data_IF_096423268148
#
_entry.id   IF_096423268148
#
_cell.length_a   1.000
_cell.length_b   1.000
_cell.length_c   1.000
_cell.angle_alpha   90.00
_cell.angle_beta   90.00
_cell.angle_gamma   90.00
#
_symmetry.space_group_name_H-M   'P 1'
#
loop_
_entity.id
_entity.type
_entity.pdbx_description
1 polymer ?
#
# COMPACT_ATOMS: atom_id res chain seq x y z
N UNK A 1 -21.04 -10.75 -6.61
CA UNK A 1 -20.62 -10.51 -5.17
C UNK A 1 -20.11 -11.90 -4.50
N UNK A 2 -19.17 -11.84 -4.45
CA UNK A 2 -18.20 -12.74 -3.83
C UNK A 2 -18.41 -12.98 -2.24
N UNK A 3 -18.38 -14.37 -1.68
CA UNK A 3 -19.21 -14.78 -0.63
C UNK A 3 -18.62 -13.86 0.45
N UNK A 4 -18.11 -12.69 0.66
CA UNK A 4 -17.27 -12.26 1.76
C UNK A 4 -17.53 -10.71 1.68
N UNK A 5 -19.33 -10.68 1.65
CA UNK A 5 -19.52 -9.31 2.14
C UNK A 5 -20.02 -9.38 3.40
N UNK A 6 -19.20 -8.82 4.33
CA UNK A 6 -19.59 -8.82 5.89
C UNK A 6 -20.01 -7.16 5.71
N UNK A 7 -21.30 -6.23 6.21
CA UNK A 7 -21.23 -5.42 6.67
C UNK A 7 -20.71 -4.87 7.87
N UNK A 8 -20.28 -3.72 8.42
CA UNK A 8 -19.23 -3.74 9.42
C UNK A 8 -19.63 -3.69 10.62
N UNK A 9 -19.30 -4.26 11.75
CA UNK A 9 -19.84 -4.76 12.74
C UNK A 9 -18.80 -4.23 14.25
N UNK A 10 -18.06 -3.45 13.93
CA UNK A 10 -17.04 -3.40 14.91
C UNK A 10 -16.10 -4.45 15.58
N UNK A 11 -15.94 -5.27 15.55
CA UNK A 11 -15.78 -6.45 15.57
C UNK A 11 -14.65 -7.07 14.93
N UNK A 12 -13.45 -7.72 15.47
CA UNK A 12 -12.50 -8.78 14.52
C UNK A 12 -13.70 -10.00 14.18
N UNK A 13 -13.49 -10.48 12.84
CA UNK A 13 -13.54 -11.48 11.98
C UNK A 13 -12.41 -12.62 12.27
N UNK A 14 -12.69 -14.05 12.15
CA UNK A 14 -12.48 -14.96 12.43
C UNK A 14 -11.58 -15.21 10.85
N UNK A 15 -10.98 -15.78 10.49
CA UNK A 15 -10.38 -15.99 9.26
C UNK A 15 -11.48 -17.60 8.64
N UNK A 16 -11.54 -17.51 7.09
CA UNK A 16 -11.76 -18.56 6.19
C UNK A 16 -10.82 -19.60 6.38
N UNK A 17 -9.61 -19.21 6.39
CA UNK A 17 -8.37 -19.88 5.92
C UNK A 17 -7.65 -20.36 7.22
N UNK A 18 -8.43 -20.52 8.43
CA UNK A 18 -8.06 -21.42 9.63
C UNK A 18 -7.31 -20.28 10.82
N UNK A 19 -7.84 -21.11 11.84
CA UNK A 19 -6.94 -20.03 13.49
C UNK A 19 -5.57 -19.47 13.15
N UNK A 20 -4.74 -20.14 12.33
CA UNK A 20 -3.27 -19.85 12.34
C UNK A 20 -3.00 -18.94 10.87
N UNK A 21 -4.19 -18.48 10.25
CA UNK A 21 -4.16 -16.98 9.17
C UNK A 21 -3.80 -16.10 9.90
N UNK A 22 -2.74 -15.39 9.05
CA UNK A 22 -2.21 -14.01 8.97
C UNK A 22 -1.78 -13.04 7.93
N UNK A 23 -2.50 -13.99 6.38
CA UNK A 23 -2.60 -12.80 5.37
C UNK A 23 -3.36 -12.85 4.78
N UNK A 24 -4.65 -13.02 5.47
CA UNK A 24 -6.04 -12.66 4.96
C UNK A 24 -6.17 -13.11 3.42
N UNK A 25 -7.19 -12.15 2.69
CA UNK A 25 -6.94 -12.46 1.44
C UNK A 25 -5.88 -12.20 0.08
N UNK A 26 -5.06 -12.34 0.83
CA UNK A 26 -3.59 -13.08 -0.28
C UNK A 26 -3.46 -14.26 0.33
N UNK A 27 -4.04 -15.28 0.41
CA UNK A 27 -4.38 -16.36 0.50
C UNK A 27 -5.27 -17.09 -0.95
N UNK A 28 -5.64 -16.06 -1.80
CA UNK A 28 -6.10 -15.70 -3.07
C UNK A 28 -4.82 -15.98 -4.34
N UNK A 29 -4.13 -15.68 -3.74
CA UNK A 29 -2.38 -15.62 -4.49
C UNK A 29 -2.06 -17.54 -4.72
N UNK A 30 -2.53 -18.30 -5.86
CA UNK A 30 -2.14 -19.72 -5.83
C UNK A 30 -1.40 -19.81 -7.28
N UNK A 31 -0.89 -20.51 -7.24
CA UNK A 31 -0.10 -20.89 -8.56
C UNK A 31 -0.32 -20.73 -9.82
N UNK A 32 -1.64 -21.22 -9.97
CA UNK A 32 -2.39 -20.88 -10.89
C UNK A 32 -3.06 -19.59 -11.65
N UNK A 33 -3.19 -18.92 -9.87
CA UNK A 33 -3.41 -17.17 -10.32
C UNK A 33 -2.10 -16.40 -10.99
N UNK A 34 -1.21 -17.13 -10.50
CA UNK A 34 0.06 -16.19 -10.67
C UNK A 34 0.73 -16.66 -12.52
N UNK A 35 0.06 -17.51 -12.61
CA UNK A 35 0.62 -18.06 -14.12
C UNK A 35 -0.15 -17.75 -15.34
N UNK A 36 -1.64 -17.22 -14.70
CA UNK A 36 -3.02 -16.80 -15.24
C UNK A 36 -2.25 -14.89 -15.48
N UNK A 37 -2.07 -14.44 -14.89
CA UNK A 37 -1.21 -12.95 -14.47
C UNK A 37 0.23 -12.95 -15.36
N UNK A 38 1.27 -13.60 -15.37
CA UNK A 38 2.45 -13.69 -16.11
C UNK A 38 1.76 -14.03 -17.66
N UNK A 39 1.14 -15.39 -17.94
CA UNK A 39 0.90 -15.41 -19.01
C UNK A 39 0.46 -13.85 -20.28
N UNK A 40 -0.44 -13.09 -19.11
CA UNK A 40 -1.14 -12.01 -19.53
C UNK A 40 -0.62 -10.49 -19.87
N UNK A 41 0.59 -10.38 -19.47
CA UNK A 41 1.47 -9.66 -19.71
C UNK A 41 1.72 -8.98 -20.74
N UNK A 42 2.14 -7.81 -21.04
CA UNK A 42 2.51 -7.38 -22.32
C UNK A 42 3.88 -6.61 -21.53
N UNK A 43 4.94 -7.44 -22.12
CA UNK A 43 6.04 -7.27 -21.51
C UNK A 43 7.00 -5.85 -22.52
N UNK A 44 6.49 -5.52 -22.92
CA UNK A 44 6.94 -4.44 -24.13
C UNK A 44 6.93 -2.96 -23.21
N UNK A 45 6.36 -2.42 -22.09
CA UNK A 45 6.60 -1.61 -21.63
C UNK A 45 6.00 -2.13 -20.17
N UNK A 46 6.75 -0.67 -18.87
CA UNK A 46 6.67 -1.34 -17.35
C UNK A 46 6.30 0.38 -16.65
N UNK A 47 5.62 -0.03 -15.86
CA UNK A 47 5.37 1.25 -14.92
C UNK A 47 5.67 1.42 -13.46
N UNK A 48 6.28 2.30 -13.05
CA UNK A 48 7.16 2.29 -11.44
C UNK A 48 5.90 3.26 -10.83
N UNK A 49 4.94 2.62 -10.26
CA UNK A 49 4.18 3.34 -9.73
C UNK A 49 4.06 3.58 -8.07
N UNK A 50 5.60 3.91 -7.92
CA UNK A 50 6.05 4.24 -6.33
C UNK A 50 6.69 5.33 -6.12
N UNK A 51 6.28 6.12 -5.16
CA UNK A 51 7.15 7.56 -5.02
C UNK A 51 8.35 7.25 -4.46
N UNK A 52 9.35 8.28 -5.10
CA UNK A 52 10.37 8.32 -4.41
C UNK A 52 10.84 8.33 -3.32
N UNK A 53 11.81 8.00 -2.25
CA UNK A 53 12.67 8.66 -1.14
C UNK A 53 12.89 9.37 -0.93
N UNK A 54 13.24 10.47 -0.29
CA UNK A 54 13.65 11.73 0.23
C UNK A 54 13.44 12.35 0.96
N UNK A 55 14.73 13.40 1.83
CA UNK A 55 14.34 14.15 2.54
C UNK A 55 13.55 15.12 2.72
N UNK A 56 12.48 15.19 3.44
CA UNK A 56 11.52 15.83 3.59
C UNK A 56 10.55 15.68 2.72
N UNK A 57 10.18 14.41 2.81
CA UNK A 57 8.82 14.47 1.55
C UNK A 57 7.77 14.43 2.49
N UNK A 58 6.34 13.78 1.99
CA UNK A 58 5.21 14.21 2.83
C UNK A 58 5.28 12.79 3.74
N UNK A 59 4.78 12.47 4.77
CA UNK A 59 4.99 11.85 5.64
C UNK A 59 3.99 11.82 6.83
N UNK A 60 3.61 10.88 7.55
CA UNK A 60 3.22 11.14 9.11
C UNK A 60 3.94 12.20 10.20
N UNK A 61 5.11 12.65 9.66
CA UNK A 61 5.86 13.40 10.82
C UNK A 61 5.06 14.41 11.68
N UNK A 62 4.19 14.71 11.04
CA UNK A 62 2.85 16.33 11.98
C UNK A 62 2.38 15.22 13.37
N UNK A 63 2.32 13.79 12.28
CA UNK A 63 1.50 12.94 14.20
C UNK A 63 2.88 12.57 14.84
N UNK A 64 4.35 12.88 14.90
CA UNK A 64 5.20 12.43 15.76
C UNK A 64 6.26 11.59 15.47
N UNK A 65 5.55 10.72 13.82
CA UNK A 65 6.37 9.55 13.47
C UNK A 65 7.54 10.07 12.78
N UNK A 66 8.86 9.27 12.86
CA UNK A 66 10.25 9.71 12.29
C UNK A 66 10.32 10.18 11.03
N UNK A 67 10.51 11.05 9.76
CA UNK A 67 10.36 11.39 9.07
C UNK A 67 11.83 10.38 8.44
N UNK A 68 11.80 9.87 7.00
CA UNK A 68 12.96 9.60 6.35
C UNK A 68 13.64 10.20 6.69
N UNK A 69 14.85 9.65 6.64
CA UNK A 69 16.51 10.24 7.37
C UNK A 69 17.28 9.22 5.90
N UNK A 70 18.60 9.68 5.51
CA UNK A 70 19.41 9.01 4.93
C UNK A 70 20.78 9.84 5.73
N UNK A 71 21.92 9.37 5.29
CA UNK A 71 23.28 9.92 5.89
C UNK A 71 24.42 8.84 5.53
N UNK A 72 25.62 9.08 5.14
CA UNK A 72 26.97 8.46 4.85
C UNK A 72 27.00 8.10 6.57
N UNK A 73 27.45 6.72 6.07
CA UNK A 73 27.92 5.60 7.32
C UNK A 73 29.48 6.20 6.87
N UNK A 74 30.26 5.99 5.08
CA UNK A 74 31.22 5.72 4.94
C UNK A 74 31.31 6.81 3.88
N UNK A 75 32.28 7.68 3.77
CA UNK A 75 32.69 8.37 2.58
C UNK A 75 34.28 7.97 2.18
N UNK A 76 34.49 8.34 1.07
CA UNK A 76 35.78 7.79 0.21
C UNK A 76 37.14 9.05 1.33
N UNK A 77 37.13 9.90 1.17
CA UNK A 77 37.85 10.59 2.15
C UNK A 77 37.96 10.13 4.19
N UNK A 78 36.50 10.09 4.61
CA UNK A 78 36.57 9.49 6.19
C UNK A 78 37.22 8.19 5.81
N UNK A 79 36.63 7.04 4.72
CA UNK A 79 37.46 5.74 5.12
C UNK A 79 39.01 5.95 4.67
N UNK A 80 39.91 6.91 3.99
CA UNK A 80 41.20 7.04 3.89
C UNK A 80 42.00 7.68 5.47
N UNK A 81 41.29 8.17 6.32
CA UNK A 81 41.19 9.08 7.33
C UNK A 81 40.99 8.48 8.74
N UNK A 82 39.96 8.05 9.19
CA UNK A 82 39.27 7.04 9.85
C UNK A 82 40.36 5.62 9.71
N UNK A 83 40.89 5.06 8.49
CA UNK A 83 41.81 3.89 8.60
C UNK A 83 41.07 2.87 9.32
N UNK A 84 39.73 2.47 8.66
CA UNK A 84 38.82 1.36 9.27
C UNK A 84 38.89 -0.05 8.78
N UNK A 85 39.90 -0.06 7.51
CA UNK A 85 40.42 -0.95 7.31
C UNK A 85 41.93 -1.46 7.16
N UNK A 86 42.17 -2.57 7.83
CA UNK A 86 43.54 -2.72 7.74
C UNK A 86 43.63 -3.16 6.70
N UNK A 87 44.00 -2.41 5.23
CA UNK A 87 44.98 -2.21 4.16
C UNK A 87 46.07 -1.13 4.16
N UNK A 88 46.46 -1.18 2.99
CA UNK A 88 48.38 -0.62 2.73
C UNK A 88 47.78 0.92 2.28
N UNK A 89 48.05 1.87 2.46
CA UNK A 89 47.89 3.69 2.36
C UNK A 89 47.47 3.65 0.76
N UNK A 90 47.92 2.88 -0.51
CA UNK A 90 47.67 2.74 -1.56
C UNK A 90 46.44 2.54 -2.13
N UNK A 91 45.98 1.44 -1.13
CA UNK A 91 44.90 0.40 -1.42
C UNK A 91 43.69 1.83 -0.98
N UNK A 92 43.76 2.35 -0.01
CA UNK A 92 42.91 3.11 0.62
C UNK A 92 42.45 4.40 -0.55
N UNK A 93 43.73 4.99 -1.20
CA UNK A 93 44.13 5.90 -2.08
C UNK A 93 43.61 5.40 -3.58
N UNK A 94 43.43 4.18 -4.05
CA UNK A 94 42.98 4.03 -5.12
C UNK A 94 41.51 3.57 -5.09
N UNK A 95 40.71 2.78 -3.68
CA UNK A 95 39.62 2.76 -3.59
C UNK A 95 38.78 3.72 -3.16
N UNK A 96 37.57 4.11 -3.45
CA UNK A 96 36.63 5.22 -3.39
C UNK A 96 35.16 4.12 -3.09
N UNK A 97 35.12 4.16 -1.45
CA UNK A 97 33.82 3.43 -1.24
C UNK A 97 32.86 4.53 -0.34
N UNK A 98 31.96 4.21 -0.98
CA UNK A 98 30.47 5.06 -0.21
C UNK A 98 29.58 3.87 0.69
N UNK A 99 29.06 4.80 1.61
CA UNK A 99 28.05 3.51 2.13
C UNK A 99 26.97 4.42 3.10
N UNK A 100 25.74 4.10 3.66
CA UNK A 100 24.86 4.55 3.38
C UNK A 100 23.87 3.89 4.80
N UNK A 101 22.95 4.67 5.42
CA UNK A 101 22.30 4.18 6.83
C UNK A 101 20.41 4.72 6.39
N UNK A 102 19.54 4.70 6.75
CA UNK A 102 18.65 5.37 6.69
C UNK A 102 17.60 4.66 8.18
N UNK A 103 16.73 5.84 8.50
CA UNK A 103 16.10 5.51 9.25
C UNK A 103 14.67 6.11 9.01
N UNK A 104 13.63 5.12 9.10
CA UNK A 104 12.32 5.84 8.74
C UNK A 104 11.17 5.39 9.11
N UNK A 105 9.79 5.59 9.75
CA UNK A 105 8.42 5.18 9.91
C UNK A 105 8.17 3.99 8.69
N UNK A 106 7.63 3.01 9.48
CA UNK A 106 7.57 1.64 8.12
C UNK A 106 6.56 2.12 7.33
N UNK A 107 5.87 3.24 7.48
CA UNK A 107 4.24 3.84 6.62
C UNK A 107 4.91 4.84 5.57
N UNK A 108 6.27 4.73 5.83
CA UNK A 108 7.02 6.01 4.61
C UNK A 108 6.87 5.74 3.16
N UNK A 109 6.43 6.57 2.12
CA UNK A 109 6.63 6.80 0.78
C UNK A 109 5.76 5.49 0.56
N UNK A 110 5.77 5.26 -0.61
CA UNK A 110 4.65 3.63 -1.28
C UNK A 110 4.91 2.36 -0.71
N UNK A 111 4.09 1.92 0.32
CA UNK A 111 4.31 1.42 1.23
C UNK A 111 2.87 -0.10 0.98
N UNK A 112 3.04 -0.80 1.83
CA UNK A 112 1.64 -1.96 2.12
C UNK A 112 1.64 -2.03 3.95
N UNK A 113 0.27 -1.61 4.00
CA UNK A 113 -0.20 -2.23 5.60
C UNK A 113 -0.66 -2.94 5.89
N UNK A 114 -0.09 -3.68 6.84
CA UNK A 114 -0.44 -5.68 7.22
C UNK A 114 -1.43 -5.08 8.80
N UNK A 115 -2.06 -6.73 8.87
CA UNK A 115 -2.91 -6.49 9.64
C UNK A 115 -3.02 -6.12 10.96
N UNK A 116 -1.69 -5.98 11.38
CA UNK A 116 -1.38 -5.77 13.18
C UNK A 116 -1.01 -4.49 12.91
N UNK A 117 -1.22 -3.57 12.15
CA UNK A 117 -1.53 -2.19 11.80
C UNK A 117 -2.77 -1.45 12.55
N UNK A 118 -3.86 -1.85 12.54
CA UNK A 118 -5.19 -0.91 12.62
C UNK A 118 -6.04 -2.34 13.73
N UNK A 119 -6.49 -2.61 14.55
CA UNK A 119 -7.16 -3.82 15.37
C UNK A 119 -8.84 -2.87 16.00
N UNK A 120 -9.15 -3.95 16.51
CA UNK A 120 -10.73 -3.19 17.89
C UNK A 120 -10.21 -4.56 19.34
N UNK A 121 -10.10 -3.24 20.16
CA UNK A 121 -10.37 -3.25 21.97
C UNK A 121 -9.12 -4.61 22.14
N UNK A 122 -7.90 -4.01 21.42
CA UNK A 122 -6.57 -4.93 21.93
C UNK A 122 -6.58 -6.58 20.71
N UNK A 123 -7.35 -6.48 19.91
CA UNK A 123 -7.12 -7.46 18.94
C UNK A 123 -7.28 -6.93 17.31
N UNK A 124 -6.25 -7.91 16.55
CA UNK A 124 -6.06 -7.84 15.22
C UNK A 124 -7.09 -8.33 14.63
N UNK A 125 -6.43 -9.09 13.44
CA UNK A 125 -7.14 -10.08 12.57
C UNK A 125 -7.31 -11.14 12.49
N UNK A 126 -7.91 -12.03 12.54
CA UNK A 126 -8.53 -13.15 12.95
C UNK A 126 -8.31 -13.52 14.65
N UNK A 127 -8.53 -12.47 14.96
CA UNK A 127 -8.53 -12.78 16.74
C UNK A 127 -7.24 -12.39 17.43
N UNK A 128 -6.41 -12.63 16.92
CA UNK A 128 -5.12 -12.28 18.06
C UNK A 128 -4.97 -11.50 18.60
N UNK A 129 -4.37 -11.21 19.53
CA UNK A 129 -4.33 -10.46 21.37
C UNK A 129 -3.25 -9.75 21.19
N UNK A 130 -3.20 -8.50 21.24
CA UNK A 130 -2.27 -7.59 22.34
C UNK A 130 -1.80 -8.28 23.29
N UNK A 131 -2.45 -8.86 24.18
CA UNK A 131 -2.04 -9.54 25.71
C UNK A 131 -1.08 -10.77 25.23
N UNK A 132 -1.51 -11.66 24.18
CA UNK A 132 -0.54 -12.61 23.58
C UNK A 132 0.10 -13.23 22.87
N UNK A 133 0.00 -12.24 22.07
CA UNK A 133 0.70 -12.06 20.33
C UNK A 133 1.29 -10.73 20.36
N UNK A 134 1.24 -9.57 21.46
CA UNK A 134 2.48 -8.05 21.04
C UNK A 134 3.77 -8.56 21.93
N UNK A 135 4.88 -8.41 21.16
CA UNK A 135 5.83 -8.46 21.83
C UNK A 135 6.04 -7.15 22.31
N UNK A 136 7.64 -7.00 22.94
CA UNK A 136 8.27 -5.98 23.35
C UNK A 136 8.79 -4.95 21.82
N UNK A 137 8.98 -5.77 21.04
CA UNK A 137 9.29 -4.97 19.84
C UNK A 137 8.92 -4.89 18.93
N UNK A 138 7.86 -5.90 18.28
CA UNK A 138 6.92 -5.82 17.47
C UNK A 138 5.95 -7.11 17.46
N UNK A 139 4.78 -7.31 16.54
CA UNK A 139 3.86 -8.01 16.37
C UNK A 139 4.89 -9.18 16.46
N UNK A 140 4.27 -10.40 16.86
CA UNK A 140 4.64 -11.96 16.55
C UNK A 140 3.70 -12.66 15.04
N UNK A 141 2.59 -11.71 15.36
CA UNK A 141 1.52 -12.23 13.95
C UNK A 141 1.26 -11.31 13.33
N UNK A 142 0.83 -11.04 11.50
CA UNK A 142 0.34 -10.73 10.71
C UNK A 142 1.63 -9.50 10.32
N UNK A 143 2.80 -9.95 10.29
CA UNK A 143 3.81 -9.06 9.76
C UNK A 143 3.92 -9.15 8.16
N UNK A 144 4.79 -8.26 7.60
CA UNK A 144 4.29 -8.06 5.94
C UNK A 144 6.06 -9.28 5.43
N UNK A 145 6.96 -9.79 6.77
CA UNK A 145 8.02 -11.03 6.10
C UNK A 145 6.61 -12.48 6.07
N UNK A 146 5.34 -12.47 6.14
CA UNK A 146 4.78 -13.80 6.14
C UNK A 146 3.73 -13.57 4.05
N UNK A 147 3.52 -11.89 4.02
CA UNK A 147 3.08 -12.07 2.75
C UNK A 147 4.16 -12.21 1.35
N UNK A 148 3.23 -12.95 0.66
CA UNK A 148 3.42 -13.78 -0.62
C UNK A 148 4.16 -12.55 -1.66
N UNK A 149 4.83 -13.04 -2.45
CA UNK A 149 5.23 -11.93 -3.51
C UNK A 149 3.85 -11.62 -4.24
N UNK A 150 3.13 -11.05 -3.98
CA UNK A 150 2.17 -10.30 -5.45
C UNK A 150 2.29 -10.21 -6.71
N UNK A 151 1.75 -11.47 -7.37
CA UNK A 151 1.45 -11.56 -8.39
C UNK A 151 0.10 -11.53 -9.44
N UNK A 152 -0.32 -10.19 -9.16
CA UNK A 152 -2.22 -10.35 -9.33
C UNK A 152 -2.34 -9.41 -10.63
N UNK A 153 -3.73 -9.94 -11.22
CA UNK A 153 -4.49 -8.42 -11.90
C UNK A 153 -4.80 -7.16 -10.87
N UNK A 154 -4.61 -6.44 -11.43
CA UNK A 154 -4.84 -5.13 -11.02
C UNK A 154 -5.63 -4.04 -11.77
N UNK A 155 -6.78 -3.34 -11.16
CA UNK A 155 -7.72 -2.34 -11.47
C UNK A 155 -7.25 -1.05 -11.17
N UNK A 156 -7.06 0.15 -12.10
CA UNK A 156 -7.14 1.23 -11.86
C UNK A 156 -8.61 1.62 -12.31
N UNK A 157 -9.07 2.71 -11.04
CA UNK A 157 -10.19 3.36 -11.25
C UNK A 157 -9.84 4.43 -10.70
N UNK A 158 -10.00 5.48 -12.14
CA UNK A 158 -9.26 7.11 -12.06
C UNK A 158 -10.89 7.78 -11.40
N UNK A 159 -11.33 7.94 -10.13
CA UNK A 159 -12.30 8.60 -9.94
C UNK A 159 -12.35 9.75 -9.90
N UNK A 160 -10.81 10.59 -9.74
CA UNK A 160 -10.96 11.87 -10.12
C UNK A 160 -11.24 12.25 -11.84
N UNK A 161 -10.80 12.07 -12.89
CA UNK A 161 -11.52 12.04 -14.12
C UNK A 161 -12.72 11.81 -14.50
N UNK A 162 -13.30 10.79 -13.97
CA UNK A 162 -14.44 10.23 -13.97
C UNK A 162 -15.47 11.41 -13.35
N UNK A 163 -14.91 12.20 -12.04
CA UNK A 163 -15.75 13.66 -11.77
C UNK A 163 -14.95 14.99 -12.84
N UNK A 164 -14.71 14.53 -13.30
CA UNK A 164 -14.07 15.36 -14.45
C UNK A 164 -12.74 16.81 -13.97
N UNK A 165 -12.29 16.44 -13.21
CA UNK A 165 -11.32 17.30 -12.17
C UNK A 165 -9.94 16.60 -12.33
N UNK A 166 -8.94 17.35 -12.13
CA UNK A 166 -7.79 16.63 -11.85
C UNK A 166 -7.48 15.62 -10.27
N UNK A 167 -7.88 16.52 -9.32
CA UNK A 167 -7.79 16.16 -7.86
C UNK A 167 -9.05 16.69 -7.06
N UNK A 168 -9.52 15.53 -6.96
CA UNK A 168 -11.10 15.30 -6.16
C UNK A 168 -11.41 16.51 -4.54
N UNK A 169 -12.42 16.94 -4.21
CA UNK A 169 -12.34 18.01 -3.36
C UNK A 169 -11.86 17.43 -1.66
N UNK A 170 -11.68 18.73 -1.33
CA UNK A 170 -11.01 17.91 -0.07
C UNK A 170 -11.82 17.24 0.83
N UNK A 171 -11.87 16.06 1.71
CA UNK A 171 -12.72 15.08 2.39
C UNK A 171 -13.65 14.37 1.44
N UNK A 172 -13.61 14.39 0.22
CA UNK A 172 -14.68 13.77 -0.80
C UNK A 172 -14.40 12.19 -0.53
N UNK A 173 -15.18 11.48 -0.22
CA UNK A 173 -15.33 10.12 0.04
C UNK A 173 -15.89 9.58 -1.18
N UNK A 174 -15.32 8.27 -1.59
CA UNK A 174 -15.49 7.71 -2.62
C UNK A 174 -16.15 6.55 -2.11
N UNK A 175 -17.63 6.53 -2.97
CA UNK A 175 -18.55 5.50 -2.31
C UNK A 175 -18.80 4.84 -3.53
N UNK A 176 -20.23 3.72 -3.47
CA UNK A 176 -20.43 2.89 -4.05
C UNK A 176 -20.64 3.60 -5.67
N UNK A 177 -21.33 4.43 -5.51
CA UNK A 177 -21.77 4.93 -6.94
C UNK A 177 -20.47 5.52 -7.83
N UNK A 178 -19.54 6.01 -6.56
CA UNK A 178 -18.01 6.19 -7.78
C UNK A 178 -17.21 5.67 -8.50
N UNK A 179 -17.47 4.14 -7.61
CA UNK A 179 -16.91 3.10 -8.21
C UNK A 179 -17.56 2.66 -9.41
N UNK A 180 -18.74 2.66 -9.15
CA UNK A 180 -19.75 1.84 -10.30
C UNK A 180 -19.42 3.01 -11.61
N UNK A 181 -19.55 3.97 -11.46
CA UNK A 181 -19.14 5.08 -12.27
C UNK A 181 -17.92 5.04 -12.76
N UNK A 182 -17.37 4.46 -12.53
CA UNK A 182 -15.52 4.48 -12.83
C UNK A 182 -15.17 3.52 -13.72
N UNK A 183 -15.77 2.13 -13.16
CA UNK A 183 -15.86 1.28 -13.71
C UNK A 183 -16.73 1.31 -14.54
N UNK A 184 -17.99 1.83 -15.31
CA UNK A 184 -18.53 1.76 -16.24
C UNK A 184 -17.88 2.97 -17.41
N UNK A 185 -17.40 3.70 -16.90
CA UNK A 185 -16.67 4.63 -18.29
C UNK A 185 -15.34 4.32 -18.75
N UNK A 186 -14.71 3.50 -17.59
CA UNK A 186 -13.17 3.02 -17.98
C UNK A 186 -13.29 1.57 -19.21
N UNK A 187 -14.45 1.14 -18.46
CA UNK A 187 -14.85 -0.27 -19.53
C UNK A 187 -14.31 -1.62 -18.89
N UNK A 188 -13.83 -1.67 -17.50
CA UNK A 188 -13.46 -2.66 -16.69
C UNK A 188 -14.20 -3.16 -16.11
N UNK A 189 -14.14 -3.94 -15.61
CA UNK A 189 -14.49 -4.84 -13.91
C UNK A 189 -13.61 -5.34 -12.59
N UNK A 190 -14.28 -5.72 -11.68
CA UNK A 190 -13.31 -5.99 -10.21
C UNK A 190 -13.74 -7.54 -10.34
N UNK A 191 -12.55 -8.27 -9.91
CA UNK A 191 -12.75 -9.81 -10.01
C UNK A 191 -11.98 -9.92 -8.85
N UNK A 192 -12.61 -10.85 -8.39
CA UNK A 192 -11.87 -12.13 -6.93
C UNK A 192 -10.36 -11.94 -7.40
N UNK A 193 -9.69 -12.04 -6.18
CA UNK A 193 -8.36 -11.21 -6.24
C UNK A 193 -7.63 -10.11 -7.23
N UNK A 194 -8.11 -9.60 -7.16
CA UNK A 194 -7.77 -8.03 -7.86
C UNK A 194 -7.11 -7.36 -6.72
N UNK A 195 -5.93 -6.40 -7.48
CA UNK A 195 -5.64 -5.10 -6.85
C UNK A 195 -6.53 -4.38 -7.29
N UNK A 196 -7.01 -3.29 -6.43
CA UNK A 196 -7.51 -2.15 -6.82
C UNK A 196 -7.60 -0.65 -6.57
N UNK A 197 -7.07 -0.11 -7.52
CA UNK A 197 -5.87 1.06 -6.89
C UNK A 197 -7.00 1.96 -7.51
N UNK A 198 -7.11 3.47 -6.52
CA UNK A 198 -7.96 4.41 -6.78
C UNK A 198 -7.05 6.02 -6.61
N UNK A 199 -7.37 6.01 -7.69
CA UNK A 199 -6.75 7.67 -8.46
C UNK A 199 -7.60 8.73 -7.43
N UNK A 200 -7.69 9.11 -6.94
CA UNK A 200 -7.88 10.25 -6.44
C UNK A 200 -7.57 11.69 -6.78
N UNK A 201 -6.27 12.17 -7.26
CA UNK A 201 -5.46 12.79 -7.86
C UNK A 201 -4.85 13.99 -7.34
N UNK A 202 -4.24 13.00 -5.73
CA UNK A 202 -3.84 13.39 -4.58
C UNK A 202 -1.60 13.99 -5.10
N UNK A 203 -1.72 12.55 -6.15
CA UNK A 203 0.17 12.67 -6.78
C UNK A 203 0.17 14.13 -7.60
N UNK A 204 -1.03 15.06 -7.92
CA UNK A 204 -0.63 16.01 -8.42
C UNK A 204 -0.25 16.95 -8.08
N UNK A 205 -0.03 17.16 -6.46
CA UNK A 205 0.54 18.41 -5.83
C UNK A 205 1.77 17.68 -4.58
N UNK A 206 1.45 16.22 -5.17
CA UNK A 206 2.92 15.87 -4.53
C UNK A 206 4.56 16.91 -4.72
N UNK A 207 5.11 17.06 -4.01
CA UNK A 207 5.59 16.50 -2.81
C UNK A 207 5.03 17.94 -2.09
N UNK A 208 4.25 18.76 -2.30
CA UNK A 208 3.61 19.41 -1.61
C UNK A 208 2.92 19.06 -0.12
N UNK A 209 3.66 19.57 0.84
CA UNK A 209 3.44 19.07 2.36
C UNK A 209 1.93 19.49 2.86
N UNK A 210 1.88 20.83 2.39
CA UNK A 210 0.64 21.54 3.12
C UNK A 210 -0.31 21.11 2.22
N UNK A 211 -0.84 20.72 0.89
CA UNK A 211 -1.27 20.42 0.11
C UNK A 211 -1.97 19.29 0.30
N UNK A 212 -0.45 18.32 0.21
CA UNK A 212 -0.60 16.95 0.07
C UNK A 212 -0.96 16.59 1.54
N UNK A 213 -1.05 16.43 2.89
CA UNK A 213 -1.09 16.09 4.00
C UNK A 213 -3.02 16.38 4.76
N UNK A 214 -3.39 17.32 4.08
CA UNK A 214 -4.37 17.92 4.56
C UNK A 214 -5.91 17.81 4.01
N UNK A 215 -7.15 17.06 4.69
CA UNK A 215 -8.40 17.32 4.13
C UNK A 215 -8.15 15.95 2.67
N UNK A 216 -7.64 15.05 2.85
CA UNK A 216 -7.33 13.95 1.99
C UNK A 216 -8.60 13.32 1.33
N UNK A 217 -9.60 13.29 0.41
CA UNK A 217 -10.61 12.66 -0.60
C UNK A 217 -9.58 11.50 -0.22
N UNK A 218 -10.74 10.12 -0.39
CA UNK A 218 -10.49 8.96 -0.45
C UNK A 218 -11.65 7.71 -0.08
N UNK A 219 -11.41 6.82 0.49
CA UNK A 219 -12.48 5.73 0.18
C UNK A 219 -13.40 6.18 1.47
N UNK A 220 -14.40 5.48 1.12
CA UNK A 220 -15.54 5.57 2.53
C UNK A 220 -15.46 3.96 3.07
N UNK A 221 -16.15 4.54 3.85
CA UNK A 221 -16.89 2.83 4.56
C UNK A 221 -17.87 2.26 3.51
N UNK A 222 -18.50 3.10 2.97
CA UNK A 222 -19.59 1.85 2.33
C UNK A 222 -18.75 1.71 0.89
N UNK A 223 -17.68 2.08 0.40
CA UNK A 223 -17.06 1.94 -0.82
C UNK A 223 -16.06 0.65 -0.51
N UNK A 224 -15.90 0.47 0.45
CA UNK A 224 -14.64 -0.01 0.97
C UNK A 224 -15.34 -1.39 1.78
N UNK A 225 -17.04 -1.57 1.76
CA UNK A 225 -17.94 -3.05 2.05
C UNK A 225 -17.66 -3.43 0.33
N UNK A 226 -18.44 -2.32 -0.30
CA UNK A 226 -18.44 -2.47 -1.85
C UNK A 226 -17.37 -2.98 -2.53
N UNK A 227 -15.88 -2.72 -3.08
CA UNK A 227 -14.72 -3.18 -3.35
C UNK A 227 -14.82 -3.90 -2.29
N UNK A 228 -14.55 -4.81 -1.09
CA UNK A 228 -14.22 -6.05 -0.84
C UNK A 228 -15.53 -6.71 -0.92
N UNK A 229 -16.88 -6.39 -1.38
CA UNK A 229 -18.37 -7.37 -1.79
C UNK A 229 -17.84 -7.94 -3.68
N UNK A 230 -16.85 -6.89 -4.25
CA UNK A 230 -16.68 -7.08 -5.40
C UNK A 230 -15.71 -8.29 -5.47
N UNK A 231 -14.85 -8.59 -4.51
CA UNK A 231 -13.34 -9.67 -4.31
C UNK A 231 -11.97 -8.88 -4.55
N UNK A 232 -12.42 -7.38 -4.34
CA UNK A 232 -10.99 -6.78 -4.27
C UNK A 232 -10.21 -7.47 -3.41
N UNK A 233 -8.93 -8.08 -3.41
CA UNK A 233 -7.96 -8.85 -2.89
C UNK A 233 -6.66 -7.78 -1.97
N UNK A 234 -6.53 -6.81 -2.61
CA UNK A 234 -5.75 -5.34 -1.95
C UNK A 234 -6.32 -4.50 -2.60
N UNK A 235 -6.27 -3.25 -1.85
CA UNK A 235 -6.94 -2.02 -2.32
C UNK A 235 -5.71 -0.93 -1.73
N UNK A 236 -5.57 -0.32 -2.83
CA UNK A 236 -4.53 0.85 -2.94
C UNK A 236 -5.27 2.42 -3.60
N UNK A 237 -4.53 3.22 -2.90
CA UNK A 237 -4.77 4.91 -3.16
C UNK A 237 -3.26 5.83 -3.61
N UNK A 238 -3.45 6.69 -4.21
CA UNK A 238 -2.55 7.91 -4.78
C UNK A 238 -2.44 8.86 -3.68
N UNK A 239 -3.23 8.73 -2.28
CA UNK A 239 -3.02 9.45 -1.20
C UNK A 239 -2.40 8.75 -0.10
N UNK A 240 -2.52 9.55 1.16
CA UNK A 240 -1.13 9.67 2.52
C UNK A 240 -2.19 8.37 3.30
N UNK A 241 -3.62 7.93 3.40
CA UNK A 241 -4.86 7.54 4.41
C UNK A 241 -4.96 6.50 3.45
N UNK A 242 -5.68 5.98 2.56
CA UNK A 242 -6.68 5.60 1.41
C UNK A 242 -7.68 5.96 1.83
N UNK A 243 -8.44 6.27 2.71
CA UNK A 243 -10.09 7.07 3.04
C UNK A 243 -9.62 8.03 3.42
N UNK A 244 -11.05 8.91 3.25
CA UNK A 244 -11.17 10.40 3.34
C UNK A 244 -11.24 10.74 4.76
N UNK A 245 -10.22 11.85 4.55
CA UNK A 245 -10.06 12.29 6.11
C UNK A 245 -10.44 13.74 5.88
N UNK A 246 -10.87 14.24 7.76
CA UNK A 246 -11.26 13.99 8.49
C UNK A 246 -11.65 12.69 8.65
N UNK A 247 -11.69 11.84 8.91
CA UNK A 247 -12.61 10.80 9.38
C UNK A 247 -14.46 11.37 10.46
N UNK A 248 -15.47 11.01 9.24
CA UNK A 248 -16.76 11.39 9.54
C UNK A 248 -17.09 10.90 10.74
N UNK A 249 -16.35 9.66 11.35
CA UNK A 249 -17.01 9.27 12.42
C UNK A 249 -16.43 9.67 13.87
N UNK A 250 -17.59 9.60 14.70
CA UNK A 250 -16.94 10.66 16.22
C UNK A 250 -15.42 9.60 16.79
N UNK A 251 -16.32 8.09 16.85
CA UNK A 251 -15.89 6.94 17.57
C UNK A 251 -14.35 6.12 16.93
N UNK A 252 -13.98 6.52 15.83
CA UNK A 252 -13.24 5.84 15.13
C UNK A 252 -12.89 7.36 13.91
N UNK A 253 -11.21 7.51 14.20
CA UNK A 253 -10.70 7.81 13.11
C UNK A 253 -10.15 7.27 11.92
N UNK A 254 -9.81 6.12 12.19
CA UNK A 254 -9.41 5.47 10.53
C UNK A 254 -10.44 4.32 10.50
N UNK A 255 -12.43 4.34 9.99
CA UNK A 255 -13.04 3.65 10.02
C UNK A 255 -13.14 2.37 8.75
N UNK A 256 -12.36 2.88 7.66
CA UNK A 256 -11.86 1.90 6.48
C UNK A 256 -10.73 0.96 6.64
N UNK A 257 -9.86 1.66 7.44
CA UNK A 257 -8.40 0.79 7.77
C UNK A 257 -8.83 -0.23 8.78
N UNK A 258 -9.54 0.37 10.10
CA UNK A 258 -9.63 -0.91 10.87
C UNK A 258 -11.02 -2.08 10.37
N UNK A 259 -12.22 -1.84 9.07
CA UNK A 259 -13.06 -2.75 8.92
C UNK A 259 -12.12 -3.67 8.01
N UNK A 260 -10.94 -2.76 7.21
CA UNK A 260 -10.49 -3.87 5.83
C UNK A 260 -9.94 -4.82 6.54
N UNK A 261 -8.47 -3.97 7.49
CA UNK A 261 -7.79 -5.44 8.14
C UNK A 261 -8.60 -5.88 9.06
N UNK A 262 -9.28 -6.09 10.19
CA UNK A 262 -10.09 -6.33 11.06
C UNK A 262 -10.93 -7.15 10.65
N UNK A 263 -11.81 -6.76 9.72
CA UNK A 263 -13.14 -7.56 9.95
C UNK A 263 -13.26 -8.40 8.35
N UNK A 264 -12.57 -8.18 7.41
CA UNK A 264 -12.72 -8.34 6.03
C UNK A 264 -10.90 -9.27 5.59
N UNK A 265 -10.03 -8.87 5.80
CA UNK A 265 -8.57 -9.03 5.81
C UNK A 265 -8.14 -8.82 4.40
N UNK A 266 -8.17 -7.18 4.29
CA UNK A 266 -7.53 -7.12 3.19
C UNK A 266 -6.53 -5.75 3.74
N UNK A 267 -5.39 -6.15 3.17
CA UNK A 267 -4.17 -5.17 3.31
C UNK A 267 -4.52 -3.67 2.25
N UNK A 268 -3.74 -2.67 2.58
CA UNK A 268 -3.51 -1.04 1.99
C UNK A 268 -2.59 -0.86 1.55
N UNK A 269 -2.32 -0.59 0.18
CA UNK A 269 -1.51 0.14 -0.43
C UNK A 269 -1.38 2.20 -0.73
N UNK A 270 -0.61 2.40 -0.23
CA UNK A 270 -0.74 4.26 0.23
C UNK A 270 0.19 4.68 -0.61
N UNK A 271 -0.04 6.28 -1.41
CA UNK A 271 1.07 6.41 -1.71
C UNK A 271 1.37 5.61 -3.21
N UNK A 272 0.56 5.05 -3.97
CA UNK A 272 0.42 5.46 -4.89
C UNK A 272 1.35 6.25 -6.19
N UNK A 273 1.37 6.18 -6.75
CA UNK A 273 1.72 6.95 -8.11
C UNK A 273 0.99 6.28 -9.57
N UNK A 274 -0.33 6.69 -9.35
CA UNK A 274 -0.65 6.29 -10.57
C UNK A 274 -0.78 7.41 -11.72
N UNK A 275 -0.13 8.95 -12.26
CA UNK A 275 -0.70 9.54 -12.96
C UNK A 275 -0.06 8.86 -14.37
N UNK A 276 0.90 8.20 -14.72
CA UNK A 276 1.65 7.69 -15.71
C UNK A 276 0.05 6.99 -16.42
N UNK A 277 -0.45 5.97 -15.60
CA UNK A 277 -1.88 5.06 -15.89
C UNK A 277 -2.69 5.86 -16.31
N UNK A 278 -2.92 7.03 -15.41
CA UNK A 278 -4.07 7.59 -15.37
C UNK A 278 -4.00 8.05 -16.82
N UNK A 279 -2.75 9.25 -17.28
CA UNK A 279 -2.73 10.13 -18.72
C UNK A 279 -2.46 8.70 -19.54
N UNK A 280 -2.01 7.35 -19.38
CA UNK A 280 -2.29 6.93 -20.50
C UNK A 280 -3.56 5.96 -20.82
N UNK A 281 -4.80 6.05 -19.84
CA UNK A 281 -5.57 5.46 -19.90
C UNK A 281 -5.68 3.71 -19.78
N UNK A 282 -4.44 3.10 -19.09
CA UNK A 282 -4.27 1.78 -18.49
C UNK A 282 -4.54 1.72 -17.65
N UNK A 283 -5.73 0.97 -17.74
CA UNK A 283 -6.72 0.73 -16.36
C UNK A 283 -6.21 -1.07 -16.08
N UNK A 284 -6.03 -1.66 -16.84
CA UNK A 284 -5.64 -2.78 -16.05
C UNK A 284 -4.54 -3.22 -16.63
N UNK A 285 -3.86 -4.15 -15.48
CA UNK A 285 -2.59 -4.04 -15.54
C UNK A 285 -2.28 -5.14 -14.85
N UNK A 286 -0.95 -6.11 -14.70
CA UNK A 286 -0.17 -6.71 -13.87
C UNK A 286 0.56 -6.39 -13.05
N UNK A 287 0.32 -6.69 -11.66
CA UNK A 287 0.85 -6.19 -10.79
C UNK A 287 1.92 -6.85 -9.77
N UNK A 288 3.05 -6.91 -9.87
CA UNK A 288 4.17 -7.10 -9.05
C UNK A 288 4.88 -6.66 -7.80
N UNK A 289 4.96 -6.86 -7.14
CA UNK A 289 5.23 -6.54 -5.71
C UNK A 289 5.32 -7.36 -4.83
N UNK A 290 6.52 -6.79 -3.85
CA UNK A 290 6.53 -7.69 -2.55
C UNK A 290 7.26 -6.51 -1.28
N UNK A 291 6.48 -6.77 0.07
CA UNK A 291 6.30 -5.92 1.03
C UNK A 291 8.25 -6.32 1.39
N UNK A 292 9.03 -5.21 1.59
CA UNK A 292 10.18 -5.19 2.59
C UNK A 292 9.81 -6.10 3.33
N UNK A 293 10.64 -7.28 3.66
CA UNK A 293 10.32 -8.36 4.86
C UNK A 293 10.53 -7.99 6.41
N UNK A 294 10.04 -7.04 6.45
CA UNK A 294 10.59 -6.46 8.26
C UNK A 294 9.72 -7.27 9.17
N UNK A 295 10.59 -8.33 10.04
CA UNK A 295 9.93 -8.88 10.81
C UNK A 295 9.17 -8.33 11.95
N UNK A 296 7.83 -8.72 11.81
CA UNK A 296 6.83 -8.30 12.90
C UNK A 296 6.17 -6.92 12.69
N UNK A 297 6.85 -6.14 11.25
CA UNK A 297 6.33 -4.49 11.35
C UNK A 297 4.90 -4.49 10.98
N UNK A 298 4.17 -3.60 11.31
CA UNK A 298 2.96 -2.84 10.98
C UNK A 298 2.68 -2.40 9.70
N UNK A 299 3.65 -2.07 8.76
CA UNK A 299 3.74 -1.90 7.01
C UNK A 299 5.35 -2.46 6.76
N UNK A 300 5.27 -1.71 5.44
CA UNK A 300 6.41 -2.09 5.27
C UNK A 300 6.69 -1.24 3.52
N UNK A 301 7.71 -0.93 3.32
CA UNK A 301 8.31 -0.58 1.86
C UNK A 301 7.41 -1.14 0.85
N UNK A 302 7.19 -0.58 -0.09
CA UNK A 302 6.47 -1.70 -1.26
C UNK A 302 7.00 -1.01 -2.39
N UNK A 303 7.89 -1.84 -3.50
CA UNK A 303 8.33 -1.47 -5.04
C UNK A 303 7.81 -2.54 -5.48
N UNK A 304 6.21 -1.68 -6.34
CA UNK A 304 5.61 -2.19 -7.03
C UNK A 304 6.04 -2.07 -8.70
N UNK A 305 5.80 -2.90 -9.18
CA UNK A 305 6.52 -3.03 -11.12
C UNK A 305 5.02 -3.13 -11.82
N UNK A 306 3.99 -2.43 -12.55
CA UNK A 306 3.17 -2.79 -13.08
C UNK A 306 3.34 -2.87 -14.65
N UNK A 307 2.57 -3.67 -15.51
CA UNK A 307 2.79 -3.74 -17.00
C UNK A 307 1.15 -4.12 -17.55
N UNK A 308 1.24 -3.61 -18.41
CA UNK A 308 0.07 -3.37 -19.34
C UNK A 308 -0.45 -5.21 -19.90
N UNK A 309 -1.82 -5.64 -19.49
CA UNK A 309 -2.12 -6.55 -20.01
C UNK A 309 -1.93 -6.49 -21.70
N UNK A 310 -2.11 -7.86 -21.94
CA UNK A 310 -1.80 -7.76 -23.88
C UNK A 310 -3.78 -8.23 -23.90
N UNK A 311 -4.16 -6.96 -25.13
CA UNK A 311 -5.46 -6.71 -25.93
C UNK A 311 -5.61 -8.43 -26.47
N UNK A 312 -6.76 -8.50 -26.10
CA UNK A 312 -7.38 -9.82 -26.60
C UNK A 312 -7.24 -9.60 -27.92
N UNK A 313 -7.40 -10.02 -28.90
CA UNK A 313 -6.78 -9.81 -30.31
C UNK A 313 -8.39 -10.30 -30.71
#
# INVERSE_FOLDING_TARGET
MCDYVHPRTLKVSLSPWGPDDEIGRLNWITDESRDLVMRSIDSSRSFDVSVKYFLGMPSWSAAGDPPFQIWMTHTPKGNENDALLNVSQESKELISYSGDAISMYTHCGTHIDTFNHFGYRGQIWNGYKEADDLGSRHWNKCGPEKFPIICARAVLLDIAACKGVDRLPPSYGIGKADIDEAMAKQGVEIRKGDVVMLRTGMMTVWPDRDLFMKHSPGLNVEGAEYLAGLGAMIIGADNISLENAPSPEPDNYFPVHTYLFSEVGIPIIELLWLEELAKEKVYEVAFIGRAMPIVGATGAPLQPVVFPLKRSA
#
